data_IF_698991595581
#
_entry.id   IF_698991595581
#
_cell.length_a   1.000
_cell.length_b   1.000
_cell.length_c   1.000
_cell.angle_alpha   90.00
_cell.angle_beta   90.00
_cell.angle_gamma   90.00
#
_symmetry.space_group_name_H-M   'P 1'
#
loop_
_entity.id
_entity.type
_entity.pdbx_description
1 polymer ?
#
# COMPACT_ATOMS: atom_id res chain seq x y z
N UNK A 1 -9.91 24.46 -27.63
CA UNK A 1 -8.70 23.31 -27.41
C UNK A 1 -7.70 23.51 -25.88
N UNK A 2 -8.44 22.93 -25.41
CA UNK A 2 -7.76 22.73 -23.76
C UNK A 2 -6.83 21.66 -23.59
N UNK A 3 -5.89 21.44 -23.46
CA UNK A 3 -4.88 20.20 -23.24
C UNK A 3 -5.12 19.87 -22.22
N UNK A 4 -5.65 18.73 -21.61
CA UNK A 4 -5.75 18.33 -20.51
C UNK A 4 -4.85 17.56 -20.00
N UNK A 5 -3.93 18.32 -18.93
CA UNK A 5 -2.45 17.69 -18.16
C UNK A 5 -3.45 16.92 -17.27
N UNK A 6 -3.04 15.88 -17.08
CA UNK A 6 -3.32 14.86 -16.36
C UNK A 6 -2.42 14.65 -15.63
N UNK A 7 -2.07 15.23 -14.59
CA UNK A 7 -1.13 14.74 -13.54
C UNK A 7 -1.50 13.71 -12.49
N UNK A 8 -1.00 12.31 -13.22
CA UNK A 8 -1.47 11.16 -12.40
C UNK A 8 -0.94 11.84 -10.71
N UNK A 9 -1.37 11.47 -9.67
CA UNK A 9 -0.70 11.38 -8.19
C UNK A 9 0.01 9.58 -8.17
N UNK A 10 1.10 9.98 -8.32
CA UNK A 10 1.90 8.64 -7.66
C UNK A 10 1.47 8.17 -7.10
N UNK A 11 1.18 6.94 -6.86
CA UNK A 11 0.72 5.77 -6.09
C UNK A 11 2.01 5.35 -5.64
N UNK A 12 2.26 5.36 -4.42
CA UNK A 12 3.17 4.55 -4.01
C UNK A 12 3.19 3.72 -3.16
N UNK A 13 3.38 2.09 -3.14
CA UNK A 13 3.37 1.64 -2.74
C UNK A 13 4.61 0.81 -1.71
N UNK A 14 4.34 2.29 -0.42
CA UNK A 14 5.79 1.70 0.46
C UNK A 14 5.71 0.67 1.63
N UNK A 15 6.14 -0.24 1.07
CA UNK A 15 6.45 -0.63 2.58
C UNK A 15 7.83 -0.60 2.66
N UNK A 16 8.77 -0.01 3.34
CA UNK A 16 10.00 -0.23 3.87
C UNK A 16 10.56 0.43 4.77
N UNK A 17 11.03 -0.34 5.81
CA UNK A 17 11.43 0.14 7.36
C UNK A 17 12.91 0.30 7.72
N UNK A 18 13.55 1.17 7.77
CA UNK A 18 15.41 0.88 8.31
C UNK A 18 15.35 1.11 9.53
N UNK A 19 15.85 0.42 10.39
CA UNK A 19 16.03 0.04 11.43
C UNK A 19 16.68 1.23 12.37
N UNK A 20 16.58 1.11 13.93
CA UNK A 20 17.25 1.90 14.82
C UNK A 20 16.94 0.79 16.13
N UNK A 21 18.46 1.04 16.62
CA UNK A 21 19.09 0.57 17.87
C UNK A 21 18.24 1.27 18.99
N UNK A 22 17.24 0.88 19.77
CA UNK A 22 17.27 1.81 21.57
C UNK A 22 17.35 0.44 22.53
N UNK A 23 18.26 0.76 23.52
CA UNK A 23 18.20 -0.05 24.48
C UNK A 23 17.18 -0.23 25.41
N UNK A 24 17.33 -1.21 26.35
CA UNK A 24 16.23 -1.82 27.29
C UNK A 24 16.14 -0.98 28.38
N UNK A 25 14.94 -0.84 28.18
CA UNK A 25 14.24 -0.36 30.20
C UNK A 25 12.95 -1.45 30.04
N UNK A 26 12.64 -1.90 30.92
CA UNK A 26 11.95 -2.87 31.75
C UNK A 26 10.58 -3.00 31.96
N UNK A 27 9.81 -4.05 31.01
CA UNK A 27 8.39 -4.58 30.59
C UNK A 27 7.09 -3.92 31.80
N UNK A 28 6.34 -3.55 31.04
CA UNK A 28 5.08 -4.04 31.88
C UNK A 28 3.71 -4.31 30.46
N UNK A 29 2.88 -5.83 30.32
CA UNK A 29 2.39 -5.92 29.58
C UNK A 29 1.42 -4.46 28.74
N UNK A 30 2.32 -4.30 27.47
CA UNK A 30 1.53 -3.31 26.56
C UNK A 30 2.03 -3.59 25.02
N UNK A 31 1.28 -3.66 24.34
CA UNK A 31 1.25 -4.32 22.59
C UNK A 31 2.61 -3.35 22.34
N UNK A 32 3.27 -4.16 22.00
CA UNK A 32 4.82 -3.58 21.43
C UNK A 32 4.62 -3.40 19.70
N UNK A 33 4.04 -2.60 19.11
CA UNK A 33 4.37 -2.19 17.82
C UNK A 33 6.06 -2.24 17.50
N UNK A 34 5.94 -3.82 16.81
CA UNK A 34 7.26 -4.00 16.12
C UNK A 34 6.86 -3.59 14.80
N UNK A 35 8.20 -2.92 14.60
CA UNK A 35 8.19 -2.79 12.68
C UNK A 35 8.89 -3.34 12.28
N UNK A 36 8.98 -4.91 11.01
CA UNK A 36 9.31 -5.54 10.31
C UNK A 36 8.40 -5.91 8.87
N UNK A 37 7.87 -4.61 8.35
CA UNK A 37 7.54 -4.93 7.15
C UNK A 37 8.03 -6.02 6.21
N UNK A 38 7.01 -6.46 5.95
CA UNK A 38 6.36 -7.42 4.49
C UNK A 38 6.95 -6.08 3.65
N UNK A 39 8.24 -6.11 3.48
CA UNK A 39 8.40 -5.32 1.39
C UNK A 39 7.74 -5.61 0.73
N UNK A 40 6.61 -5.54 0.28
CA UNK A 40 6.15 -5.77 -1.46
C UNK A 40 6.97 -4.61 -1.78
N UNK A 41 8.08 -5.17 -2.20
CA UNK A 41 9.45 -4.04 -2.54
C UNK A 41 8.23 -2.95 -3.79
N UNK A 42 8.91 -1.73 -4.01
CA UNK A 42 8.11 -1.39 -5.57
C UNK A 42 9.15 -2.75 -6.23
N UNK A 43 8.73 -3.10 -7.57
CA UNK A 43 9.33 -4.00 -8.20
C UNK A 43 10.57 -3.68 -8.24
N UNK A 44 11.78 -4.23 -7.42
CA UNK A 44 12.98 -4.06 -7.85
C UNK A 44 13.23 -4.81 -9.10
N UNK A 45 13.62 -4.49 -10.10
CA UNK A 45 13.59 -5.20 -11.43
C UNK A 45 14.36 -6.22 -11.11
N UNK A 46 13.31 -7.30 -11.22
CA UNK A 46 13.90 -8.72 -10.77
C UNK A 46 15.16 -8.89 -11.15
N UNK A 47 15.59 -10.09 -10.90
CA UNK A 47 17.50 -10.38 -11.56
C UNK A 47 17.22 -9.87 -13.23
N UNK A 48 18.46 -9.01 -13.65
CA UNK A 48 18.63 -9.06 -15.05
C UNK A 48 17.63 -9.60 -15.43
N UNK A 49 16.99 -9.59 -17.18
CA UNK A 49 16.02 -10.97 -17.48
C UNK A 49 17.12 -11.25 -18.40
N UNK A 50 16.83 -12.53 -18.27
CA UNK A 50 18.26 -13.27 -18.80
C UNK A 50 17.43 -14.08 -19.90
N UNK A 51 17.87 -14.09 -21.44
CA UNK A 51 17.39 -14.29 -22.90
C UNK A 51 17.92 -14.19 -24.08
N UNK A 52 17.95 -15.00 -24.62
CA UNK A 52 18.10 -14.69 -26.53
C UNK A 52 18.31 -13.72 -26.84
N UNK A 53 17.21 -12.25 -26.48
CA UNK A 53 17.13 -11.50 -27.09
C UNK A 53 18.08 -10.47 -26.57
N UNK A 54 18.31 -10.24 -25.84
CA UNK A 54 19.58 -9.63 -24.81
C UNK A 54 21.28 -9.80 -25.42
N UNK A 55 21.25 -10.48 -26.09
CA UNK A 55 22.53 -10.65 -26.79
C UNK A 55 22.77 -9.47 -27.99
N UNK A 56 23.96 -8.77 -28.13
CA UNK A 56 24.24 -7.78 -29.25
C UNK A 56 24.18 -8.93 -30.31
N UNK A 57 23.06 -8.84 -30.95
CA UNK A 57 23.29 -8.74 -32.57
C UNK A 57 24.55 -8.95 -33.56
N UNK A 58 24.33 -10.10 -34.45
CA UNK A 58 25.95 -11.12 -34.81
C UNK A 58 26.23 -10.09 -36.18
N UNK A 59 24.76 -9.32 -36.69
CA UNK A 59 25.31 -8.49 -37.58
C UNK A 59 26.57 -6.99 -37.56
N UNK A 60 26.42 -6.40 -36.17
CA UNK A 60 27.02 -5.44 -35.54
C UNK A 60 28.55 -5.41 -35.78
N UNK A 61 29.13 -4.63 -36.15
CA UNK A 61 30.49 -4.62 -36.85
C UNK A 61 30.96 -3.87 -35.32
N UNK A 62 32.12 -4.76 -35.27
CA UNK A 62 33.05 -4.10 -34.35
C UNK A 62 33.39 -2.85 -33.09
N UNK A 63 33.26 -1.73 -34.20
CA UNK A 63 33.24 -0.57 -33.94
C UNK A 63 31.78 -0.29 -33.18
N UNK A 64 30.64 -0.66 -33.60
CA UNK A 64 29.46 -0.76 -33.47
C UNK A 64 29.25 -1.30 -31.86
N UNK A 65 29.51 -2.60 -32.15
CA UNK A 65 29.33 -3.49 -31.05
C UNK A 65 29.77 -2.93 -29.75
N UNK A 66 31.19 -2.49 -29.63
CA UNK A 66 31.43 -2.03 -28.97
C UNK A 66 31.16 -0.68 -28.16
N UNK A 67 30.40 -0.06 -28.94
CA UNK A 67 29.81 1.29 -28.58
C UNK A 67 28.32 0.61 -27.65
N UNK A 68 27.49 -0.36 -28.46
CA UNK A 68 26.80 -1.02 -27.25
C UNK A 68 27.20 -1.47 -26.18
N UNK A 69 27.94 -2.27 -26.16
CA UNK A 69 28.45 -2.57 -24.79
C UNK A 69 28.96 -1.59 -23.80
N UNK A 70 29.63 -0.84 -24.56
CA UNK A 70 29.55 0.33 -23.61
C UNK A 70 28.44 0.93 -22.88
N UNK A 71 27.72 1.37 -23.81
CA UNK A 71 26.43 2.03 -23.24
C UNK A 71 25.22 1.36 -22.35
N UNK A 72 25.36 -0.35 -22.51
CA UNK A 72 24.53 -1.33 -21.79
C UNK A 72 25.51 -1.69 -20.53
N UNK A 73 26.83 -1.27 -20.47
CA UNK A 73 27.44 -1.32 -19.09
C UNK A 73 27.60 -0.12 -18.38
N UNK A 74 27.41 0.81 -18.56
CA UNK A 74 26.81 2.23 -18.19
C UNK A 74 25.59 1.93 -17.46
N UNK A 75 24.77 1.63 -18.28
CA UNK A 75 23.43 0.96 -17.59
C UNK A 75 23.12 0.65 -16.57
N UNK A 76 23.78 -0.61 -16.90
CA UNK A 76 23.93 -1.18 -15.45
C UNK A 76 24.53 -1.20 -14.17
N UNK A 77 25.76 -0.33 -14.43
CA UNK A 77 26.17 0.02 -13.61
C UNK A 77 25.18 1.03 -12.97
N UNK A 78 24.48 2.33 -13.65
CA UNK A 78 23.63 3.37 -12.90
C UNK A 78 22.61 2.50 -12.15
N UNK A 79 21.70 1.31 -13.25
CA UNK A 79 20.88 0.87 -12.57
C UNK A 79 21.19 -0.35 -11.17
N UNK A 80 22.70 -0.82 -11.34
CA UNK A 80 22.88 -1.24 -9.81
C UNK A 80 23.04 -0.30 -8.82
N UNK A 81 23.11 0.97 -8.84
CA UNK A 81 23.42 2.21 -8.08
C UNK A 81 22.17 2.98 -7.72
N UNK A 82 20.65 2.52 -8.40
CA UNK A 82 19.41 3.28 -8.04
C UNK A 82 19.18 1.85 -7.40
N UNK A 83 19.42 0.56 -7.41
CA UNK A 83 19.13 -0.68 -6.21
C UNK A 83 19.63 -0.55 -5.08
N UNK A 84 21.29 0.40 -5.06
CA UNK A 84 21.42 0.40 -3.72
C UNK A 84 21.40 1.54 -2.68
N UNK A 85 20.10 2.44 -3.81
CA UNK A 85 19.36 3.78 -3.61
C UNK A 85 20.28 4.60 -3.05
N UNK A 86 21.73 4.53 -4.28
CA UNK A 86 22.51 6.19 -4.29
C UNK A 86 21.35 6.99 -4.77
N UNK A 87 21.95 8.52 -4.25
CA UNK A 87 21.17 9.22 -4.13
C UNK A 87 21.45 10.15 -5.98
N UNK A 88 22.44 9.41 -6.05
CA UNK A 88 23.15 9.83 -7.89
C UNK A 88 22.37 8.77 -8.61
N UNK A 89 21.75 7.71 -8.58
CA UNK A 89 21.37 6.53 -9.22
C UNK A 89 20.59 7.11 -10.43
N UNK A 90 19.92 8.11 -10.56
CA UNK A 90 18.83 9.11 -11.43
C UNK A 90 19.53 9.51 -12.15
N UNK A 91 20.64 9.91 -11.73
CA UNK A 91 21.61 11.14 -12.39
C UNK A 91 22.17 10.10 -13.34
N UNK A 92 22.64 9.34 -12.66
CA UNK A 92 23.78 8.16 -13.71
C UNK A 92 22.95 7.31 -14.82
N UNK A 93 21.72 6.79 -14.19
CA UNK A 93 20.69 6.85 -15.78
C UNK A 93 20.20 7.71 -16.46
N UNK A 94 19.87 9.10 -16.34
CA UNK A 94 20.13 10.00 -16.95
C UNK A 94 21.19 10.38 -18.14
N UNK A 95 22.34 9.96 -17.58
CA UNK A 95 23.80 10.06 -18.51
C UNK A 95 23.89 8.66 -19.64
N UNK A 96 23.56 7.36 -18.74
CA UNK A 96 23.54 5.89 -19.56
C UNK A 96 22.21 6.07 -20.63
N UNK A 97 20.94 7.02 -20.50
CA UNK A 97 20.26 6.79 -21.66
C UNK A 97 20.57 7.50 -22.74
N UNK A 98 21.22 8.80 -22.29
CA UNK A 98 21.94 9.74 -23.19
C UNK A 98 22.98 8.73 -24.64
N UNK A 99 23.82 8.13 -23.46
CA UNK A 99 24.51 7.07 -24.05
C UNK A 99 23.88 6.04 -25.05
N UNK A 100 22.85 5.36 -25.07
CA UNK A 100 22.16 4.50 -25.41
C UNK A 100 21.21 4.79 -26.81
N UNK A 101 21.05 6.67 -26.49
CA UNK A 101 20.34 7.37 -27.72
C UNK A 101 21.26 7.34 -28.78
N UNK A 102 22.85 7.52 -28.44
CA UNK A 102 23.85 8.02 -29.43
C UNK A 102 24.06 6.47 -29.96
N UNK A 103 23.70 5.11 -29.36
CA UNK A 103 23.64 4.17 -30.35
C UNK A 103 22.59 3.39 -31.01
N UNK A 104 21.58 4.25 -30.95
CA UNK A 104 20.41 3.79 -31.98
C UNK A 104 20.38 4.42 -33.09
N UNK A 105 21.20 5.60 -33.19
CA UNK A 105 21.63 5.89 -34.47
C UNK A 105 22.76 5.91 -35.28
N UNK A 106 23.18 4.38 -34.82
CA UNK A 106 24.57 3.59 -35.38
C UNK A 106 23.99 2.60 -35.80
N UNK A 107 22.63 1.41 -35.66
CA UNK A 107 22.23 0.33 -36.15
C UNK A 107 20.38 1.08 -35.80
N UNK A 108 19.80 1.35 -36.65
CA UNK A 108 18.29 1.65 -36.48
C UNK A 108 17.35 0.16 -36.50
N UNK A 109 17.85 -0.65 -36.41
CA UNK A 109 17.56 -2.14 -36.38
C UNK A 109 18.13 -3.31 -35.02
N UNK A 110 19.32 -2.83 -34.25
CA UNK A 110 18.96 -3.14 -33.05
C UNK A 110 17.93 -2.68 -32.27
N UNK A 111 17.04 -3.46 -31.31
CA UNK A 111 16.34 -3.69 -30.60
C UNK A 111 16.28 -3.54 -29.55
N UNK A 112 17.59 -3.57 -28.99
CA UNK A 112 18.23 -3.42 -27.48
C UNK A 112 18.68 -2.14 -27.23
N UNK A 113 18.84 -1.07 -27.68
CA UNK A 113 19.00 0.08 -27.46
C UNK A 113 17.94 0.59 -27.15
N UNK A 114 16.48 0.39 -27.68
CA UNK A 114 15.38 0.94 -27.23
C UNK A 114 14.96 0.08 -25.98
N UNK A 115 14.60 -1.17 -25.98
CA UNK A 115 15.18 -1.53 -24.76
C UNK A 115 15.06 -1.27 -23.77
N UNK A 116 16.82 -0.97 -23.98
CA UNK A 116 17.41 -0.21 -22.13
C UNK A 116 16.85 1.11 -22.23
N UNK A 117 16.50 1.76 -22.92
CA UNK A 117 15.80 3.31 -22.83
C UNK A 117 14.49 2.97 -22.16
N UNK A 118 13.48 2.23 -22.62
CA UNK A 118 12.75 1.99 -21.86
C UNK A 118 12.95 1.83 -20.61
N UNK A 119 13.72 0.79 -20.35
CA UNK A 119 14.04 0.72 -18.95
C UNK A 119 14.30 1.59 -18.16
N UNK A 120 15.13 2.47 -18.52
CA UNK A 120 15.94 3.92 -18.12
C UNK A 120 14.66 4.74 -18.14
N UNK A 121 13.72 4.79 -19.07
CA UNK A 121 12.80 5.65 -18.41
C UNK A 121 11.47 5.31 -17.77
N UNK A 122 11.30 4.09 -17.56
CA UNK A 122 10.64 3.55 -16.43
C UNK A 122 11.26 4.01 -14.83
N UNK A 123 12.33 3.72 -15.01
CA UNK A 123 13.59 4.38 -13.76
C UNK A 123 13.42 5.51 -13.75
N UNK A 124 13.27 6.21 -14.30
CA UNK A 124 13.45 8.25 -14.20
C UNK A 124 11.75 8.46 -14.01
N UNK A 125 10.63 7.47 -14.18
CA UNK A 125 9.39 7.52 -13.86
C UNK A 125 8.32 8.53 -15.33
N UNK A 126 9.20 8.48 -16.42
CA UNK A 126 8.72 8.88 -17.53
C UNK A 126 7.78 7.56 -18.40
N UNK A 127 6.77 6.95 -17.89
CA UNK A 127 6.31 5.99 -18.68
C UNK A 127 5.96 6.48 -19.48
N UNK A 128 5.40 7.64 -20.46
CA UNK A 128 5.19 7.82 -21.79
C UNK A 128 6.38 7.25 -22.74
N UNK A 129 7.61 7.81 -22.68
CA UNK A 129 8.91 7.79 -23.20
C UNK A 129 8.93 5.54 -23.01
N UNK A 130 9.14 5.54 -21.48
CA UNK A 130 9.44 3.97 -21.71
C UNK A 130 8.20 3.23 -22.59
N UNK A 131 7.28 3.40 -22.64
CA UNK A 131 5.94 2.53 -23.58
C UNK A 131 6.54 2.70 -25.14
N UNK A 132 6.52 4.02 -25.61
CA UNK A 132 7.44 4.47 -26.79
C UNK A 132 8.44 3.70 -26.92
N UNK A 133 8.98 3.53 -26.18
CA UNK A 133 10.52 2.98 -26.77
C UNK A 133 10.21 1.45 -26.31
N UNK A 134 9.59 0.62 -25.63
CA UNK A 134 9.88 -0.72 -25.83
C UNK A 134 8.66 -0.85 -26.71
N UNK A 135 7.38 -0.56 -27.05
CA UNK A 135 7.34 -0.66 -28.67
C UNK A 135 8.15 -0.73 -29.55
N UNK A 136 9.06 0.33 -29.57
CA UNK A 136 9.56 0.18 -30.57
C UNK A 136 10.51 -0.65 -31.06
N UNK A 137 11.04 -1.14 -29.67
CA UNK A 137 11.76 -2.60 -29.29
C UNK A 137 11.05 -3.72 -29.86
N UNK A 138 9.99 -4.07 -29.56
CA UNK A 138 9.33 -4.81 -29.79
C UNK A 138 8.74 -4.91 -31.28
N UNK A 139 8.76 -3.70 -31.87
CA UNK A 139 8.73 -3.62 -33.34
C UNK A 139 9.66 -4.42 -33.99
N UNK A 140 10.67 -4.05 -33.43
CA UNK A 140 11.73 -4.46 -34.42
C UNK A 140 12.79 -6.14 -34.11
N UNK A 141 11.95 -6.52 -33.15
CA UNK A 141 12.12 -8.26 -32.56
C UNK A 141 11.04 -8.33 -31.89
N UNK A 142 10.47 -9.44 -32.89
CA UNK A 142 9.04 -9.28 -32.31
C UNK A 142 8.59 -10.59 -31.82
N UNK A 143 9.76 -11.29 -31.13
CA UNK A 143 10.09 -12.36 -30.22
C UNK A 143 10.48 -11.59 -28.97
N UNK A 144 10.54 -10.56 -28.78
CA UNK A 144 11.32 -9.61 -27.28
C UNK A 144 10.56 -10.11 -26.40
N UNK A 145 10.19 -11.20 -25.78
CA UNK A 145 9.28 -11.17 -24.94
C UNK A 145 9.86 -10.41 -23.15
N UNK A 146 11.12 -10.48 -22.87
CA UNK A 146 11.43 -9.58 -22.08
C UNK A 146 10.91 -7.91 -22.35
N UNK A 147 11.05 -7.58 -23.45
CA UNK A 147 10.89 -6.19 -23.67
C UNK A 147 8.92 -6.14 -23.70
N UNK A 148 8.16 -6.99 -24.02
CA UNK A 148 7.04 -7.22 -23.62
C UNK A 148 6.55 -6.93 -21.76
N UNK A 149 7.05 -7.84 -21.12
CA UNK A 149 6.90 -7.97 -20.12
C UNK A 149 7.43 -6.67 -19.58
N UNK A 150 8.95 -5.41 -19.85
CA UNK A 150 8.76 -4.76 -19.38
C UNK A 150 7.80 -3.37 -19.70
N UNK A 151 7.05 -3.55 -21.41
CA UNK A 151 5.86 -2.84 -21.88
C UNK A 151 4.71 -3.31 -20.72
N UNK A 152 4.55 -4.12 -20.77
CA UNK A 152 3.25 -4.06 -19.18
C UNK A 152 3.91 -3.55 -17.85
N UNK A 153 4.61 -3.57 -17.62
CA UNK A 153 4.95 -2.99 -16.24
C UNK A 153 4.81 -1.37 -16.48
N UNK A 154 5.51 -1.02 -17.47
CA UNK A 154 5.59 0.58 -17.89
C UNK A 154 3.72 0.91 -17.97
N UNK A 155 3.26 -0.07 -19.05
CA UNK A 155 1.46 0.40 -19.04
C UNK A 155 1.23 0.05 -16.97
N UNK A 156 1.09 -0.78 -16.64
CA UNK A 156 0.61 -1.31 -15.45
C UNK A 156 1.11 0.27 -14.36
N UNK A 157 2.65 1.36 -14.62
CA UNK A 157 2.67 2.44 -13.33
C UNK A 157 1.61 3.40 -14.48
N UNK A 158 1.14 3.63 -15.34
CA UNK A 158 0.73 4.24 -16.08
C UNK A 158 -0.91 4.02 -15.96
N UNK A 159 -1.72 3.40 -15.32
CA UNK A 159 -2.87 2.66 -15.06
C UNK A 159 -3.59 1.87 -15.83
N UNK A 160 -2.71 1.54 -16.96
CA UNK A 160 -2.87 1.07 -18.30
C UNK A 160 -2.93 -0.83 -17.87
N UNK A 161 -3.65 -1.25 -17.06
CA UNK A 161 -3.75 -2.48 -16.36
C UNK A 161 -4.57 -3.86 -17.42
N UNK A 162 -5.04 -3.09 -18.04
CA UNK A 162 -5.90 -4.47 -19.50
C UNK A 162 -4.43 -4.22 -20.24
N UNK A 163 -4.21 -3.40 -20.95
CA UNK A 163 -2.69 -3.38 -21.79
C UNK A 163 -1.43 -4.18 -20.90
N UNK A 164 -1.34 -3.93 -19.47
CA UNK A 164 -0.64 -4.65 -19.07
C UNK A 164 -0.44 -5.88 -19.08
N UNK A 165 -1.77 -6.78 -18.67
CA UNK A 165 -2.49 -8.02 -18.77
C UNK A 165 -1.88 -8.62 -20.32
N UNK A 166 -2.00 -7.78 -21.27
CA UNK A 166 -1.91 -8.24 -22.69
C UNK A 166 -0.75 -8.51 -22.87
N UNK A 167 0.51 -7.73 -22.47
CA UNK A 167 1.74 -7.37 -22.90
C UNK A 167 2.03 -9.36 -22.39
N UNK A 168 1.94 -9.09 -20.64
CA UNK A 168 2.56 -10.02 -19.93
C UNK A 168 1.79 -11.43 -20.69
N UNK A 169 0.77 -11.66 -20.94
CA UNK A 169 0.14 -12.40 -21.68
C UNK A 169 0.85 -12.81 -23.09
N UNK A 170 1.30 -11.73 -24.32
CA UNK A 170 2.23 -11.67 -25.33
C UNK A 170 3.48 -12.92 -24.98
N UNK A 171 4.32 -12.09 -24.08
CA UNK A 171 5.96 -12.45 -23.60
C UNK A 171 5.47 -14.00 -23.05
N UNK A 172 4.15 -14.31 -22.43
CA UNK A 172 3.90 -15.72 -21.90
C UNK A 172 3.51 -16.83 -22.48
N UNK A 173 3.02 -16.33 -24.03
CA UNK A 173 3.00 -16.77 -25.71
C UNK A 173 4.07 -17.39 -26.01
N UNK A 174 5.13 -16.67 -26.05
CA UNK A 174 6.43 -17.05 -26.49
C UNK A 174 7.47 -17.02 -26.03
N UNK A 175 7.29 -17.35 -24.47
CA UNK A 175 7.96 -17.90 -23.56
C UNK A 175 7.05 -18.33 -22.37
N UNK A 176 6.66 -19.38 -22.19
CA UNK A 176 5.71 -19.93 -21.10
C UNK A 176 6.43 -19.96 -19.45
N UNK A 177 7.69 -20.38 -19.77
CA UNK A 177 8.41 -20.63 -18.17
C UNK A 177 9.27 -18.96 -18.23
N UNK A 178 8.83 -17.95 -18.51
CA UNK A 178 9.54 -16.49 -18.49
C UNK A 178 8.90 -16.19 -16.83
N UNK A 179 9.83 -16.41 -16.15
CA UNK A 179 9.99 -16.11 -14.67
C UNK A 179 9.26 -15.05 -14.23
N UNK A 180 9.88 -13.82 -14.86
CA UNK A 180 9.61 -12.52 -14.42
C UNK A 180 7.90 -12.08 -15.14
N UNK A 181 7.49 -12.85 -16.28
CA UNK A 181 6.29 -12.49 -16.63
C UNK A 181 5.34 -13.48 -16.41
N UNK A 182 5.42 -14.60 -15.68
CA UNK A 182 4.62 -15.45 -14.02
C UNK A 182 4.33 -14.24 -13.16
N UNK A 183 5.35 -13.78 -12.45
CA UNK A 183 5.80 -13.02 -11.55
C UNK A 183 4.19 -11.57 -11.25
N UNK A 184 5.36 -10.73 -12.72
CA UNK A 184 4.33 -9.78 -13.08
C UNK A 184 3.07 -9.85 -13.22
N UNK A 185 2.41 -11.06 -14.40
CA UNK A 185 0.83 -11.20 -14.44
C UNK A 185 0.36 -11.93 -13.24
N UNK A 186 1.22 -12.20 -12.11
CA UNK A 186 0.63 -13.05 -11.22
C UNK A 186 -0.26 -12.27 -10.38
N UNK A 187 1.13 -11.09 -9.97
CA UNK A 187 0.67 -10.33 -9.07
C UNK A 187 -0.14 -8.82 -9.76
N UNK A 188 -0.42 -9.12 -10.78
CA UNK A 188 -1.66 -7.94 -11.81
C UNK A 188 -2.89 -8.82 -11.14
N UNK A 189 -2.91 -10.06 -11.49
CA UNK A 189 -4.07 -10.28 -11.34
C UNK A 189 -4.62 -10.60 -10.28
N UNK A 190 -3.77 -10.75 -8.93
CA UNK A 190 -4.09 -10.38 -7.69
C UNK A 190 -4.79 -9.41 -7.24
N UNK A 191 -4.18 -8.51 -7.68
CA UNK A 191 -4.75 -6.93 -7.16
C UNK A 191 -5.70 -6.37 -7.78
N UNK A 192 -6.09 -7.42 -9.25
CA UNK A 192 -7.46 -7.33 -9.94
C UNK A 192 -8.30 -8.59 -8.78
N UNK A 193 -8.26 -9.15 -8.04
CA UNK A 193 -8.89 -10.35 -7.19
C UNK A 193 -9.28 -11.34 -8.53
N UNK A 194 -8.32 -11.70 -9.56
CA UNK A 194 -8.71 -12.73 -10.22
C UNK A 194 -7.44 -14.15 -9.89
N UNK A 195 -8.05 -14.15 -8.56
CA UNK A 195 -6.92 -15.20 -7.29
C UNK A 195 -6.92 -16.28 -7.94
N UNK A 196 -7.47 -17.18 -8.83
CA UNK A 196 -7.39 -18.30 -9.46
C UNK A 196 -6.22 -18.46 -10.45
N UNK A 197 -6.15 -17.47 -11.31
CA UNK A 197 -5.33 -17.56 -12.66
C UNK A 197 -4.38 -16.75 -11.95
N UNK A 198 -4.31 -15.86 -11.19
CA UNK A 198 -2.90 -15.23 -10.25
C UNK A 198 -1.86 -16.96 -9.27
N UNK A 199 -2.77 -17.50 -8.82
CA UNK A 199 -2.23 -18.60 -8.43
C UNK A 199 -1.74 -19.46 -9.48
N UNK A 200 -2.42 -19.98 -10.70
CA UNK A 200 -1.89 -20.53 -11.34
C UNK A 200 -0.71 -19.96 -11.73
N UNK A 201 -0.35 -19.35 -11.82
CA UNK A 201 0.82 -17.83 -12.71
C UNK A 201 1.47 -18.53 -11.95
N UNK A 202 1.17 -18.33 -10.46
CA UNK A 202 2.48 -18.03 -9.22
C UNK A 202 3.20 -19.95 -9.05
N UNK A 203 1.95 -20.66 -8.84
CA UNK A 203 2.28 -22.16 -9.00
C UNK A 203 3.20 -22.47 -9.97
N UNK A 204 2.93 -21.88 -11.84
CA UNK A 204 4.20 -22.36 -12.54
C UNK A 204 5.32 -21.77 -12.07
N UNK A 205 5.03 -20.46 -11.91
CA UNK A 205 6.43 -19.92 -11.57
C UNK A 205 7.28 -20.73 -10.49
N UNK A 206 6.68 -21.18 -9.51
CA UNK A 206 7.62 -21.78 -8.30
C UNK A 206 7.46 -23.28 -8.73
N UNK A 207 7.30 -23.71 -9.83
CA UNK A 207 7.94 -25.24 -10.84
C UNK A 207 9.41 -24.79 -11.08
N UNK A 208 9.03 -23.22 -11.77
CA UNK A 208 10.94 -23.33 -12.32
C UNK A 208 11.96 -22.60 -11.15
N UNK A 209 11.64 -22.40 -9.87
CA UNK A 209 12.24 -21.97 -9.12
C UNK A 209 11.41 -22.22 -7.54
N UNK A 210 11.38 -23.08 -6.92
CA UNK A 210 11.23 -23.35 -6.15
C UNK A 210 10.94 -22.51 -4.74
N UNK A 211 12.21 -22.01 -4.94
CA UNK A 211 12.81 -20.66 -3.93
C UNK A 211 12.68 -19.44 -3.74
N UNK A 212 11.85 -19.09 -4.78
CA UNK A 212 11.30 -17.60 -5.04
C UNK A 212 10.44 -16.97 -4.18
N UNK A 213 11.29 -16.41 -3.59
CA UNK A 213 10.29 -15.48 -2.04
C UNK A 213 9.14 -15.06 -2.29
N UNK A 214 9.15 -14.08 -3.13
CA UNK A 214 8.35 -13.38 -3.71
C UNK A 214 6.75 -13.93 -3.81
N UNK A 215 7.11 -15.54 -5.03
CA UNK A 215 6.48 -16.21 -5.48
C UNK A 215 5.64 -16.87 -4.29
N UNK A 216 6.61 -17.44 -3.40
CA UNK A 216 6.59 -18.33 -2.07
C UNK A 216 5.28 -17.60 -1.29
N UNK A 217 5.75 -16.25 -0.89
CA UNK A 217 4.80 -15.33 -0.18
C UNK A 217 3.41 -15.22 -1.12
N UNK A 218 3.26 -14.70 -2.29
CA UNK A 218 2.23 -14.73 -3.49
C UNK A 218 1.61 -16.03 -3.28
N UNK A 219 1.63 -17.31 -3.14
CA UNK A 219 0.54 -18.25 -3.01
C UNK A 219 0.41 -18.51 -1.89
N UNK A 220 1.53 -18.54 -0.71
CA UNK A 220 0.48 -18.72 0.48
C UNK A 220 -0.94 -17.85 0.95
N UNK A 221 -0.78 -16.44 0.34
CA UNK A 221 -1.60 -15.34 0.61
C UNK A 221 -2.77 -15.67 -0.57
N UNK A 222 -2.80 -16.13 -2.08
CA UNK A 222 -3.53 -16.86 -2.60
C UNK A 222 -4.27 -17.84 -1.81
N UNK A 223 -3.17 -18.69 -1.40
CA UNK A 223 -4.36 -19.90 -0.70
C UNK A 223 -4.82 -19.36 0.61
N UNK A 224 -4.51 -18.90 1.03
CA UNK A 224 -5.18 -18.45 2.21
C UNK A 224 -6.47 -17.67 1.76
N UNK A 225 -6.12 -17.09 0.74
CA UNK A 225 -7.82 -16.29 0.31
C UNK A 225 -8.88 -17.49 -0.45
N UNK A 226 -8.67 -18.11 -1.42
CA UNK A 226 -8.98 -19.01 -2.00
C UNK A 226 -9.70 -20.13 -0.97
N UNK A 227 -8.39 -20.85 0.11
CA UNK A 227 -9.46 -22.22 0.33
C UNK A 227 -9.13 -22.20 1.98
N UNK A 228 -8.85 -20.72 2.37
CA UNK A 228 -8.99 -20.24 4.20
C UNK A 228 -7.56 -20.71 4.54
N UNK A 229 -7.56 -20.66 5.77
CA UNK A 229 -6.81 -21.46 6.57
C UNK A 229 -6.44 -22.70 6.88
N UNK A 230 -5.86 -23.28 7.32
CA UNK A 230 -5.59 -25.19 7.23
C UNK A 230 -6.15 -25.09 8.62
N UNK A 231 -7.23 -25.34 8.89
CA UNK A 231 -8.25 -25.50 9.82
C UNK A 231 -9.08 -26.46 9.96
N UNK A 232 -9.05 -27.54 11.06
CA UNK A 232 -9.69 -28.42 11.06
C UNK A 232 -11.23 -28.17 11.02
N UNK A 233 -11.79 -27.20 11.82
CA UNK A 233 -13.19 -26.42 11.46
C UNK A 233 -13.24 -25.52 11.32
N UNK A 234 -13.61 -25.05 10.55
CA UNK A 234 -13.93 -23.71 10.04
C UNK A 234 -15.63 -22.54 10.50
N UNK A 235 -15.62 -22.19 11.59
CA UNK A 235 -17.22 -21.55 11.66
C UNK A 235 -16.99 -20.18 10.67
N UNK A 236 -18.74 -19.97 10.15
CA UNK A 236 -18.76 -19.03 9.20
C UNK A 236 -19.87 -17.89 9.48
N UNK A 237 -20.15 -16.93 9.72
CA UNK A 237 -21.23 -16.43 10.00
C UNK A 237 -21.25 -15.20 8.61
N UNK A 238 -22.37 -15.00 8.04
CA UNK A 238 -22.65 -14.40 7.30
C UNK A 238 -23.62 -13.10 7.50
N UNK A 239 -23.05 -12.14 6.75
CA UNK A 239 -24.52 -11.06 7.63
C UNK A 239 -24.14 -10.42 5.85
N UNK A 240 -25.36 -9.05 6.22
CA UNK A 240 -25.27 -7.82 4.76
C UNK A 240 -24.29 -7.67 3.91
N UNK A 241 -23.26 -7.21 4.91
CA UNK A 241 -21.65 -6.15 4.47
C UNK A 241 -20.77 -7.33 4.73
N UNK A 242 -20.69 -8.62 5.37
CA UNK A 242 -19.11 -9.04 6.09
C UNK A 242 -19.24 -10.64 5.93
N UNK A 243 -18.38 -11.77 5.56
CA UNK A 243 -18.28 -12.85 5.86
C UNK A 243 -17.11 -12.79 6.73
N UNK A 244 -17.32 -13.58 7.89
CA UNK A 244 -16.96 -14.05 9.00
C UNK A 244 -16.16 -15.68 8.74
N UNK A 245 -14.63 -15.61 9.27
CA UNK A 245 -14.29 -16.90 9.38
C UNK A 245 -13.44 -17.27 10.28
N UNK A 246 -13.57 -18.35 11.51
CA UNK A 246 -12.59 -18.47 12.56
C UNK A 246 -13.04 -19.82 13.04
N UNK A 247 -11.89 -20.41 13.50
CA UNK A 247 -11.25 -21.88 14.14
C UNK A 247 -12.00 -21.58 16.01
N UNK A 248 -12.70 -20.47 15.83
CA UNK A 248 -12.44 -20.57 18.05
C UNK A 248 -13.97 -21.02 18.04
N UNK A 249 -15.03 -20.38 17.57
CA UNK A 249 -16.67 -21.30 17.52
C UNK A 249 -17.38 -20.49 16.53
N UNK A 250 -19.07 -20.99 16.65
CA UNK A 250 -19.77 -20.62 15.97
C UNK A 250 -20.51 -19.38 16.59
N UNK A 251 -20.63 -19.42 17.67
CA UNK A 251 -21.02 -17.80 18.69
C UNK A 251 -20.38 -17.12 18.57
N UNK A 252 -18.78 -17.53 18.10
CA UNK A 252 -17.95 -16.28 18.05
C UNK A 252 -17.83 -15.76 17.27
N UNK A 253 -18.15 -16.47 15.77
CA UNK A 253 -18.19 -16.41 14.63
C UNK A 253 -19.29 -14.87 14.56
N UNK A 254 -20.49 -15.28 14.85
CA UNK A 254 -21.98 -14.80 14.73
C UNK A 254 -21.43 -13.11 15.47
N UNK A 255 -20.86 -13.09 16.77
CA UNK A 255 -20.50 -12.19 17.50
C UNK A 255 -19.92 -11.14 16.58
N UNK A 256 -18.70 -11.66 16.37
CA UNK A 256 -17.60 -10.87 16.08
C UNK A 256 -18.51 -10.53 14.34
N UNK A 257 -19.33 -11.02 13.75
CA UNK A 257 -20.10 -10.43 12.00
C UNK A 257 -20.78 -9.41 12.97
N UNK A 258 -21.84 -9.57 13.57
CA UNK A 258 -22.80 -8.89 14.64
C UNK A 258 -21.96 -6.84 14.97
N UNK A 259 -20.90 -7.50 15.51
CA UNK A 259 -19.95 -6.07 15.64
C UNK A 259 -19.49 -5.45 14.51
N UNK A 260 -19.39 -5.88 13.48
CA UNK A 260 -18.64 -5.72 12.32
C UNK A 260 -19.68 -4.58 11.26
N UNK A 261 -21.04 -5.36 11.53
CA UNK A 261 -22.63 -4.25 11.38
C UNK A 261 -22.07 -2.86 12.17
N UNK A 262 -22.56 -3.38 13.51
CA UNK A 262 -22.79 -2.24 14.48
C UNK A 262 -21.28 -1.11 13.75
N UNK A 263 -20.31 -1.37 13.94
CA UNK A 263 -19.49 -0.39 14.44
C UNK A 263 -19.38 0.14 12.13
N UNK A 264 -19.81 -0.57 11.36
CA UNK A 264 -20.19 0.10 10.08
C UNK A 264 -20.94 0.61 10.11
N UNK A 265 -22.04 0.86 10.40
CA UNK A 265 -23.33 2.09 10.81
C UNK A 265 -22.42 2.83 11.28
N UNK A 266 -21.75 3.06 12.11
CA UNK A 266 -20.66 4.05 13.30
C UNK A 266 -20.17 4.82 11.77
N UNK A 267 -19.31 4.22 11.23
CA UNK A 267 -18.59 4.52 10.23
C UNK A 267 -19.26 5.40 9.31
N UNK A 268 -20.43 4.33 8.40
CA UNK A 268 -21.64 5.25 7.89
C UNK A 268 -22.02 6.94 8.31
N UNK A 269 -22.04 6.73 9.22
CA UNK A 269 -22.25 8.52 9.74
C UNK A 269 -21.28 9.39 10.13
N UNK A 270 -19.98 9.29 9.17
CA UNK A 270 -19.55 10.11 8.94
C UNK A 270 -18.75 10.29 7.85
N UNK A 271 -19.00 8.75 7.19
CA UNK A 271 -18.62 8.64 5.29
C UNK A 271 -19.43 8.25 4.75
N UNK A 272 -19.46 8.47 3.35
CA UNK A 272 -20.40 7.94 2.48
C UNK A 272 -20.16 6.29 2.47
N UNK A 273 -21.26 5.60 2.10
CA UNK A 273 -21.20 4.34 1.89
C UNK A 273 -20.29 3.72 0.72
N UNK A 274 -19.71 2.72 0.90
CA UNK A 274 -19.20 2.34 -0.56
C UNK A 274 -19.90 1.77 -1.18
N UNK A 275 -19.97 1.94 -2.78
CA UNK A 275 -21.08 1.40 -3.83
C UNK A 275 -21.10 -0.13 -3.95
N UNK A 276 -19.61 -0.47 -3.42
CA UNK A 276 -19.89 -2.13 -3.51
C UNK A 276 -20.61 -3.00 -2.94
N UNK A 277 -21.64 -4.13 -3.47
CA UNK A 277 -21.96 -5.17 -2.65
C UNK A 277 -21.14 -6.22 -2.66
N UNK A 278 -20.03 -6.18 -2.58
CA UNK A 278 -19.42 -7.58 -2.40
C UNK A 278 -19.49 -7.41 -0.83
N UNK A 279 -19.77 -8.40 0.33
CA UNK A 279 -19.16 -8.44 1.28
C UNK A 279 -17.79 -8.53 1.44
N UNK A 280 -17.45 -8.02 2.64
CA UNK A 280 -16.16 -8.18 2.89
C UNK A 280 -16.11 -8.90 3.76
N UNK A 281 -14.65 -9.80 3.89
CA UNK A 281 -13.95 -10.91 4.27
C UNK A 281 -13.70 -10.47 5.54
N UNK A 282 -13.98 -11.32 6.51
CA UNK A 282 -12.88 -11.39 7.87
C UNK A 282 -12.67 -12.39 8.29
N UNK A 283 -11.21 -12.80 8.73
CA UNK A 283 -10.56 -13.90 9.11
C UNK A 283 -10.16 -13.88 10.58
N UNK A 284 -10.72 -14.62 11.42
CA UNK A 284 -10.10 -14.13 13.12
C UNK A 284 -10.12 -15.74 13.76
N UNK A 285 -8.49 -15.80 13.62
CA UNK A 285 -7.59 -16.71 14.25
C UNK A 285 -7.71 -16.99 15.74
N UNK A 286 -7.65 -17.80 15.95
CA UNK A 286 -7.95 -18.27 17.80
C UNK A 286 -7.11 -17.47 18.25
N UNK A 287 -5.75 -17.41 18.34
CA UNK A 287 -4.85 -16.84 19.35
C UNK A 287 -3.35 -15.89 17.97
N UNK A 288 -2.62 -15.26 18.84
CA UNK A 288 -1.45 -14.73 18.28
C UNK A 288 -0.85 -15.51 17.39
N UNK A 289 -0.10 -16.77 18.27
CA UNK A 289 0.25 -17.44 17.41
C UNK A 289 -0.09 -17.88 16.10
N UNK A 290 -1.44 -18.48 15.72
CA UNK A 290 -1.86 -19.12 14.40
C UNK A 290 -1.62 -17.51 13.67
N UNK A 291 -2.37 -16.80 13.80
CA UNK A 291 -1.89 -15.62 13.37
C UNK A 291 -0.65 -15.48 12.23
N UNK A 292 0.09 -14.93 13.22
CA UNK A 292 1.53 -15.52 12.71
C UNK A 292 2.08 -16.25 11.58
N UNK A 293 2.06 -17.65 12.29
CA UNK A 293 1.90 -18.48 11.35
C UNK A 293 1.32 -18.66 10.20
N UNK A 294 -0.19 -18.28 10.28
CA UNK A 294 -0.74 -17.36 8.73
C UNK A 294 -0.23 -16.41 8.25
N UNK A 295 0.86 -15.62 8.22
CA UNK A 295 1.47 -15.11 7.73
C UNK A 295 1.26 -13.36 8.34
N UNK A 296 0.52 -13.49 9.60
CA UNK A 296 0.20 -12.21 10.05
C UNK A 296 1.37 -11.17 10.44
N UNK A 297 1.50 -10.07 10.59
CA UNK A 297 2.36 -9.26 10.34
C UNK A 297 2.87 -9.39 12.56
N UNK A 298 4.54 -9.38 12.43
CA UNK A 298 4.85 -9.33 13.73
C UNK A 298 4.60 -8.01 14.42
N UNK A 299 3.79 -8.32 16.05
CA UNK A 299 3.67 -6.97 16.50
C UNK A 299 2.61 -5.69 15.58
N UNK A 300 1.70 -6.68 15.61
CA UNK A 300 0.35 -6.52 14.91
C UNK A 300 -0.89 -7.07 15.18
N UNK A 301 -2.14 -6.47 15.82
CA UNK A 301 -3.13 -7.35 16.29
C UNK A 301 -4.19 -7.79 15.20
N UNK A 302 -4.06 -7.34 14.15
CA UNK A 302 -4.42 -7.37 12.87
C UNK A 302 -3.93 -6.32 11.51
N UNK A 303 -4.40 -6.99 10.59
CA UNK A 303 -3.94 -6.30 9.44
C UNK A 303 -5.14 -5.98 8.46
N UNK A 304 -5.48 -5.67 7.95
CA UNK A 304 -6.36 -4.64 6.77
C UNK A 304 -5.30 -4.96 5.14
N UNK A 305 -5.35 -6.33 4.66
CA UNK A 305 -4.96 -6.79 3.34
C UNK A 305 -5.75 -5.82 1.83
N UNK A 306 -5.25 -4.90 1.77
CA UNK A 306 -5.77 -3.98 0.33
C UNK A 306 -5.90 -4.35 -1.28
N UNK A 307 -4.57 -5.84 -1.42
CA UNK A 307 -4.38 -6.64 -2.36
C UNK A 307 -5.31 -7.70 -2.61
N UNK A 308 -5.84 -8.18 -1.01
CA UNK A 308 -6.63 -9.19 -1.48
C UNK A 308 -8.28 -9.03 -0.78
N UNK A 309 -8.15 -7.52 -0.15
CA UNK A 309 -9.62 -7.05 0.32
C UNK A 309 -9.87 -7.59 1.79
N UNK A 310 -8.87 -7.90 2.08
CA UNK A 310 -9.67 -8.91 3.35
C UNK A 310 -8.88 -8.55 4.83
N UNK A 311 -9.75 -8.51 5.50
CA UNK A 311 -9.51 -8.30 7.18
C UNK A 311 -8.65 -9.36 7.78
N UNK A 312 -7.69 -9.94 8.27
CA UNK A 312 -7.28 -10.91 9.67
C UNK A 312 -6.91 -10.11 10.86
N UNK A 313 -7.50 -10.70 11.81
CA UNK A 313 -6.85 -10.55 13.23
C UNK A 313 -7.22 -11.63 14.16
N UNK A 314 -6.44 -11.55 15.12
CA UNK A 314 -6.76 -12.65 16.41
C UNK A 314 -7.65 -12.28 17.24
N UNK A 315 -7.92 -13.67 18.08
CA UNK A 315 -8.71 -13.25 19.04
C UNK A 315 -7.98 -13.16 20.30
N UNK A 316 -8.31 -11.73 20.92
CA UNK A 316 -7.14 -11.57 22.36
C UNK A 316 -8.49 -12.45 23.55
N UNK A 317 -7.83 -12.67 25.11
CA UNK A 317 -8.38 -13.21 26.25
C UNK A 317 -9.35 -12.34 26.73
N UNK A 318 -8.98 -10.55 26.44
CA UNK A 318 -10.13 -9.94 26.80
C UNK A 318 -10.84 -9.52 25.20
N UNK A 319 -11.93 -9.73 25.29
CA UNK A 319 -13.00 -9.49 23.62
C UNK A 319 -13.03 -8.00 23.52
N UNK A 320 -13.10 -7.09 24.59
CA UNK A 320 -12.78 -6.02 24.01
C UNK A 320 -11.44 -5.37 23.27
N UNK A 321 -10.31 -6.20 23.57
CA UNK A 321 -8.62 -5.84 22.56
C UNK A 321 -9.23 -6.07 21.67
N UNK A 322 -9.97 -7.28 21.25
CA UNK A 322 -10.39 -7.94 19.90
C UNK A 322 -11.63 -6.90 18.88
N UNK A 323 -12.04 -6.76 19.87
CA UNK A 323 -13.29 -5.40 18.80
C UNK A 323 -12.48 -3.98 18.81
N UNK A 324 -11.48 -3.58 19.58
CA UNK A 324 -10.79 -2.67 19.46
C UNK A 324 -9.75 -3.32 17.91
N UNK A 325 -9.06 -3.70 17.94
CA UNK A 325 -9.08 -4.18 16.60
C UNK A 325 -9.87 -4.23 15.28
N UNK A 326 -10.76 -5.31 15.30
CA UNK A 326 -11.62 -5.23 14.41
C UNK A 326 -12.24 -3.77 14.19
N UNK A 327 -12.56 -2.83 15.14
CA UNK A 327 -13.06 -1.65 14.57
C UNK A 327 -12.11 -0.31 14.36
N UNK A 328 -10.35 -0.78 14.22
CA UNK A 328 -9.77 0.06 14.14
C UNK A 328 -9.42 -0.62 12.42
N UNK A 329 -8.86 -1.76 12.13
CA UNK A 329 -8.82 -2.59 11.03
C UNK A 329 -9.87 -2.18 10.18
N UNK A 330 -11.56 -2.58 10.60
CA UNK A 330 -12.40 -2.27 9.63
C UNK A 330 -12.79 -1.10 9.22
N UNK A 331 -12.11 -0.50 10.05
CA UNK A 331 -12.13 0.83 9.55
C UNK A 331 -11.50 0.93 7.94
N UNK A 332 -9.87 0.85 7.82
CA UNK A 332 -9.67 0.46 6.84
C UNK A 332 -10.05 -0.16 5.84
N UNK A 333 -10.28 -1.36 5.71
CA UNK A 333 -11.76 -2.31 5.12
C UNK A 333 -13.16 -0.77 4.57
N UNK A 334 -13.76 -0.58 5.32
CA UNK A 334 -14.55 0.48 5.13
C UNK A 334 -13.90 1.14 3.95
N UNK A 335 -12.75 2.04 4.24
CA UNK A 335 -12.55 2.75 3.80
C UNK A 335 -12.07 2.74 2.16
N UNK A 336 -11.16 1.48 2.04
CA UNK A 336 -11.02 1.23 0.65
C UNK A 336 -11.88 1.03 0.18
N UNK A 337 -13.28 0.62 0.34
CA UNK A 337 -14.37 0.87 -0.20
C UNK A 337 -15.11 1.85 -1.07
N UNK A 338 -14.69 3.03 -0.37
CA UNK A 338 -15.18 4.36 -0.58
C UNK A 338 -14.13 5.26 -0.91
N UNK A 339 -12.83 5.35 -0.80
CA UNK A 339 -12.44 6.15 -1.73
C UNK A 339 -11.03 5.15 -2.64
N UNK A 340 -11.34 6.06 -3.73
CA UNK A 340 -10.58 5.59 -4.72
C UNK A 340 -8.81 5.97 -4.79
N UNK A 341 -8.74 6.94 -4.32
CA UNK A 341 -7.12 7.13 -3.67
C UNK A 341 -7.13 6.50 -2.55
N UNK A 342 -6.04 6.38 -2.10
CA UNK A 342 -5.64 6.33 -0.86
C UNK A 342 -5.27 7.50 0.34
N UNK A 343 -6.13 7.41 1.29
CA UNK A 343 -5.88 9.13 2.26
C UNK A 343 -4.63 9.09 2.73
N UNK A 344 -4.69 10.28 3.31
CA UNK A 344 -3.21 11.09 4.05
C UNK A 344 -2.98 10.37 5.00
N UNK A 345 -2.07 10.33 5.50
CA UNK A 345 -1.87 8.90 6.53
C UNK A 345 -2.66 9.09 8.15
N UNK A 346 -2.24 10.67 7.94
CA UNK A 346 -2.85 11.51 9.72
C UNK A 346 -4.38 11.20 9.80
N UNK A 347 -5.26 10.91 8.71
CA UNK A 347 -6.72 11.17 8.72
C UNK A 347 -6.84 9.66 8.54
N UNK A 348 -5.89 9.25 7.69
CA UNK A 348 -6.35 7.26 7.75
C UNK A 348 -6.24 6.72 9.09
N UNK A 349 -4.73 6.80 9.15
CA UNK A 349 -4.98 6.29 10.86
C UNK A 349 -5.65 7.28 12.20
N UNK A 350 -5.45 8.15 11.97
CA UNK A 350 -6.47 9.28 13.09
C UNK A 350 -8.13 8.73 13.10
N UNK A 351 -8.64 8.44 12.02
CA UNK A 351 -9.58 7.91 12.36
C UNK A 351 -9.78 6.60 12.71
N UNK A 352 -9.10 5.78 12.30
CA UNK A 352 -9.01 4.41 12.34
C UNK A 352 -8.84 4.04 14.37
N UNK A 353 -7.84 4.98 14.53
CA UNK A 353 -7.39 5.03 15.98
C UNK A 353 -8.79 6.27 17.11
N UNK A 354 -8.99 6.59 16.64
CA UNK A 354 -10.86 7.25 16.62
C UNK A 354 -12.36 6.25 16.56
N UNK A 355 -12.17 5.88 15.89
CA UNK A 355 -13.22 4.25 15.86
C UNK A 355 -12.75 3.13 16.52
N UNK A 356 -11.30 2.86 16.86
CA UNK A 356 -11.15 1.22 17.90
C UNK A 356 -11.94 1.20 19.18
N UNK A 357 -11.71 2.44 20.29
CA UNK A 357 -11.79 2.13 21.32
C UNK A 357 -13.32 2.13 21.39
N UNK A 358 -14.57 2.00 20.47
CA UNK A 358 -15.89 2.06 19.87
C UNK A 358 -16.18 1.06 21.05
N UNK A 359 -17.28 1.31 21.93
CA UNK A 359 -18.27 0.01 22.64
C UNK A 359 -19.58 0.24 22.11
N UNK A 360 -20.01 -0.87 22.01
CA UNK A 360 -21.36 -1.42 22.16
C UNK A 360 -22.06 -0.77 23.71
N UNK A 361 -23.05 0.31 23.44
CA UNK A 361 -23.54 0.47 24.96
C UNK A 361 -25.18 0.39 24.99
N UNK A 362 -25.50 0.03 26.17
CA UNK A 362 -27.45 -0.23 26.25
C UNK A 362 -27.80 0.53 26.57
N UNK A 363 -27.42 1.63 27.56
CA UNK A 363 -27.92 3.29 28.17
C UNK A 363 -27.12 4.15 28.10
N UNK A 364 -27.22 5.69 27.97
CA UNK A 364 -28.76 5.43 28.06
C UNK A 364 -29.58 5.37 26.75
N UNK A 365 -28.80 5.72 25.87
CA UNK A 365 -29.55 4.68 24.51
C UNK A 365 -28.65 3.89 23.68
N UNK A 366 -29.35 2.52 23.30
CA UNK A 366 -28.75 1.83 22.59
C UNK A 366 -27.69 2.06 21.76
N UNK A 367 -26.46 1.86 21.37
CA UNK A 367 -25.38 1.69 20.05
C UNK A 367 -24.53 1.78 20.32
N UNK A 368 -23.53 2.12 19.56
CA UNK A 368 -21.97 2.06 18.99
C UNK A 368 -21.75 3.66 19.83
N UNK A 369 -20.75 3.76 20.72
CA UNK A 369 -20.28 5.29 21.60
C UNK A 369 -18.65 5.14 21.13
N UNK A 370 -18.15 6.06 20.88
CA UNK A 370 -16.77 6.37 20.28
C UNK A 370 -15.88 6.94 22.18
N UNK A 371 -15.10 5.97 22.32
CA UNK A 371 -14.53 6.27 23.70
C UNK A 371 -13.14 7.36 23.28
N UNK A 372 -12.52 8.24 23.91
CA UNK A 372 -10.96 8.33 24.08
C UNK A 372 -10.12 6.98 23.71
N UNK A 373 -8.85 6.82 23.70
CA UNK A 373 -7.70 5.94 22.86
C UNK A 373 -6.86 6.40 24.75
N UNK A 374 -6.76 5.66 25.85
CA UNK A 374 -6.70 6.40 26.95
C UNK A 374 -5.47 6.20 26.64
N UNK A 375 -4.38 5.57 25.94
CA UNK A 375 -2.47 5.02 25.94
C UNK A 375 -2.33 6.54 24.94
N UNK A 376 -3.21 6.69 24.00
CA UNK A 376 -3.03 8.07 22.69
C UNK A 376 -3.04 9.15 23.45
N UNK A 377 -4.01 9.04 24.30
CA UNK A 377 -4.59 10.01 25.67
C UNK A 377 -2.98 10.63 26.18
N UNK A 378 -2.45 9.76 26.67
CA UNK A 378 -1.39 9.86 27.67
C UNK A 378 -0.04 10.08 26.96
N UNK A 379 0.30 9.76 26.21
CA UNK A 379 1.33 10.41 25.00
C UNK A 379 1.19 11.52 24.69
N UNK A 380 -0.09 12.21 24.13
CA UNK A 380 -0.56 12.99 23.33
C UNK A 380 -0.20 14.46 24.36
N UNK A 381 -0.73 13.96 25.94
CA UNK A 381 -0.46 14.81 26.62
C UNK A 381 0.69 15.33 27.56
N UNK A 382 1.38 14.21 26.87
CA UNK A 382 2.91 14.16 27.69
C UNK A 382 3.66 15.41 26.23
N UNK A 383 3.35 14.81 25.04
CA UNK A 383 3.92 15.52 24.44
C UNK A 383 3.43 16.78 24.07
N UNK A 384 2.40 17.26 24.43
CA UNK A 384 1.91 18.82 24.71
C UNK A 384 3.26 19.73 25.44
N UNK A 385 2.65 18.99 26.86
CA UNK A 385 3.19 19.70 28.04
C UNK A 385 4.82 19.96 28.25
N UNK A 386 5.50 18.49 27.06
CA UNK A 386 7.27 18.98 26.77
C UNK A 386 7.26 20.04 25.68
N UNK A 387 6.21 20.65 24.75
CA UNK A 387 6.36 22.18 23.42
C UNK A 387 6.69 20.65 22.44
N UNK A 388 6.63 19.39 22.35
CA UNK A 388 7.04 18.57 21.47
C UNK A 388 6.09 17.95 20.49
N UNK A 389 4.74 18.37 20.20
CA UNK A 389 4.18 18.31 19.44
C UNK A 389 4.30 19.31 17.95
N UNK A 390 4.09 18.08 17.25
CA UNK A 390 4.37 18.84 15.69
C UNK A 390 3.07 20.03 15.30
N UNK A 391 3.42 20.22 14.12
CA UNK A 391 2.49 21.89 13.51
C UNK A 391 1.63 20.96 12.82
N UNK A 392 0.55 21.38 12.82
CA UNK A 392 -0.80 20.88 12.47
C UNK A 392 -0.70 20.96 10.67
N UNK A 393 -0.09 21.70 10.05
CA UNK A 393 0.24 21.95 8.81
C UNK A 393 1.51 21.18 8.04
N UNK A 394 2.29 20.38 8.70
CA UNK A 394 3.27 19.28 8.64
C UNK A 394 2.70 18.00 8.65
N UNK A 395 2.03 17.94 9.99
CA UNK A 395 1.80 16.81 10.18
C UNK A 395 1.00 16.44 9.25
N UNK A 396 -0.13 17.20 8.82
CA UNK A 396 -1.03 17.20 7.67
C UNK A 396 0.03 16.41 6.35
N UNK A 397 0.52 17.30 6.41
CA UNK A 397 1.09 16.84 4.97
C UNK A 397 2.56 16.15 4.96
N UNK A 398 2.62 15.23 6.11
CA UNK A 398 3.63 14.19 6.15
C UNK A 398 3.57 13.34 5.48
N UNK A 399 4.24 12.95 4.62
CA UNK A 399 4.34 11.98 3.88
C UNK A 399 4.56 10.14 4.69
N UNK A 400 4.22 9.26 4.29
CA UNK A 400 4.44 7.95 4.68
C UNK A 400 5.66 7.52 5.18
N UNK A 401 6.77 7.77 4.85
CA UNK A 401 7.99 7.73 5.09
C UNK A 401 8.60 8.63 6.03
N UNK A 402 7.90 10.10 6.66
CA UNK A 402 8.08 10.70 7.64
C UNK A 402 7.00 10.13 8.93
N UNK A 403 5.86 9.90 8.83
CA UNK A 403 4.41 9.85 9.64
C UNK A 403 5.30 8.73 10.23
N UNK A 404 6.11 7.08 9.66
CA UNK A 404 6.63 5.80 10.26
C UNK A 404 8.16 6.42 10.69
N UNK A 405 8.23 7.63 10.82
CA UNK A 405 9.48 7.34 11.14
C UNK A 405 9.95 7.09 12.69
N UNK A 406 11.43 7.60 13.25
CA UNK A 406 11.62 7.15 14.52
C UNK A 406 10.72 7.68 15.42
N UNK A 407 9.76 8.64 15.53
CA UNK A 407 8.70 8.98 16.02
C UNK A 407 7.68 8.94 15.81
N UNK A 408 7.02 7.48 15.17
CA UNK A 408 5.60 7.19 15.14
C UNK A 408 4.84 6.83 15.94
N UNK A 409 4.78 6.27 17.00
CA UNK A 409 3.92 6.32 18.33
C UNK A 409 3.05 7.72 18.74
N UNK A 410 4.42 9.16 18.70
CA UNK A 410 3.82 10.31 18.81
C UNK A 410 2.98 10.72 17.58
N UNK A 411 3.53 10.60 16.66
CA UNK A 411 3.23 10.99 14.96
C UNK A 411 1.74 10.30 15.06
N UNK A 412 1.35 9.29 15.04
CA UNK A 412 -0.11 8.64 15.23
C UNK A 412 -1.24 9.58 16.54
N UNK A 413 -0.12 9.03 17.81
CA UNK A 413 -1.37 10.00 19.12
C UNK A 413 -1.51 11.69 19.10
N UNK A 414 -0.38 12.04 18.16
CA UNK A 414 -0.91 13.22 17.61
C UNK A 414 -1.96 13.63 16.81
N UNK A 415 -1.59 12.91 15.12
CA UNK A 415 -2.67 12.27 14.83
C UNK A 415 -4.36 11.97 14.95
N UNK A 416 -4.40 11.23 15.78
CA UNK A 416 -5.50 10.73 16.31
C UNK A 416 -6.11 11.59 17.59
N UNK A 417 -5.59 12.59 18.16
CA UNK A 417 -6.09 13.40 19.25
C UNK A 417 -6.36 14.63 17.85
N UNK A 418 -5.70 15.14 17.15
CA UNK A 418 -5.98 15.79 16.03
C UNK A 418 -7.62 15.22 15.44
N UNK A 419 -7.58 14.06 15.16
CA UNK A 419 -9.36 14.01 14.50
C UNK A 419 -9.75 14.45 15.71
N UNK A 420 -9.78 13.43 16.91
CA UNK A 420 -10.99 13.43 17.96
C UNK A 420 -11.40 15.46 18.45
N UNK A 421 -10.58 16.09 18.15
CA UNK A 421 -10.68 17.62 18.37
C UNK A 421 -11.57 17.84 17.50
N UNK A 422 -10.96 17.95 15.84
CA UNK A 422 -12.23 18.08 15.03
C UNK A 422 -13.35 17.14 15.06
N UNK A 423 -13.88 16.17 15.38
CA UNK A 423 -15.00 15.51 15.11
C UNK A 423 -15.64 15.61 16.56
N UNK A 424 -15.15 16.28 17.60
CA UNK A 424 -15.86 16.37 19.27
C UNK A 424 -15.96 17.46 19.54
N UNK A 425 -14.54 17.92 19.61
CA UNK A 425 -14.26 19.52 20.71
C UNK A 425 -15.28 20.98 19.87
N UNK A 426 -15.43 21.67 21.17
CA UNK A 426 -16.59 23.01 20.35
C UNK A 426 -17.53 22.82 19.94
N UNK A 427 -18.37 21.65 20.61
CA UNK A 427 -19.86 21.18 20.20
C UNK A 427 -19.84 20.82 18.78
N UNK A 428 -18.69 20.35 18.36
CA UNK A 428 -17.91 20.09 16.62
C UNK A 428 -18.30 20.92 15.67
N UNK A 429 -17.81 22.49 15.90
CA UNK A 429 -17.49 23.03 15.09
C UNK A 429 -16.82 22.69 14.00
N UNK A 430 -15.67 21.74 14.19
CA UNK A 430 -14.83 21.57 13.06
C UNK A 430 -15.05 20.40 12.49
N UNK A 431 -16.02 19.81 13.00
CA UNK A 431 -16.29 18.49 12.30
C UNK A 431 -16.90 18.61 10.42
N UNK A 432 -17.45 19.93 10.48
CA UNK A 432 -18.23 20.49 8.85
C UNK A 432 -17.04 20.58 7.74
N UNK A 433 -15.54 21.36 8.15
CA UNK A 433 -14.61 21.47 7.38
C UNK A 433 -13.66 20.06 7.13
N UNK A 434 -14.00 19.07 8.28
CA UNK A 434 -13.22 17.31 8.37
C UNK A 434 -14.21 16.61 7.25
N UNK A 435 -15.55 16.83 7.06
CA UNK A 435 -15.64 16.16 6.34
C UNK A 435 -15.77 16.84 4.72
N UNK A 436 -15.58 18.21 4.27
CA UNK A 436 -15.63 19.03 3.32
C UNK A 436 -13.95 18.40 3.31
N UNK A 437 -12.94 18.20 3.77
CA UNK A 437 -11.89 17.91 3.23
C UNK A 437 -11.86 16.38 2.83
N UNK A 438 -12.52 15.48 3.44
CA UNK A 438 -13.21 14.16 3.21
C UNK A 438 -13.68 14.08 1.37
N UNK A 439 -14.50 14.84 1.64
CA UNK A 439 -15.06 14.69 0.24
C UNK A 439 -14.39 15.31 -0.88
N UNK A 440 -13.29 16.65 -0.77
CA UNK A 440 -12.69 16.75 -1.73
C UNK A 440 -11.37 15.87 -1.85
N UNK A 441 -10.89 15.06 -1.00
CA UNK A 441 -10.08 14.19 -1.31
C UNK A 441 -10.82 13.17 -2.38
N UNK A 442 -11.98 12.46 -1.80
CA UNK A 442 -12.47 11.46 -2.82
C UNK A 442 -12.95 11.84 -3.62
N UNK A 443 -12.92 13.17 -4.20
CA UNK A 443 -12.80 13.66 -5.99
C UNK A 443 -11.60 13.88 -6.41
N UNK A 444 -10.82 13.10 -5.57
CA UNK A 444 -9.15 12.76 -6.37
C UNK A 444 -8.36 14.59 -6.39
N UNK A 445 -8.89 15.19 -5.48
CA UNK A 445 -8.25 16.28 -4.76
C UNK A 445 -7.12 16.08 -4.50
N UNK A 446 -5.95 16.71 -4.65
CA UNK A 446 -4.75 16.79 -3.83
C UNK A 446 -4.60 16.86 -2.62
N UNK A 447 -3.94 16.55 -1.73
CA UNK A 447 -3.87 16.73 -0.40
C UNK A 447 -4.21 18.41 0.03
N UNK A 448 -2.91 19.52 -0.80
CA UNK A 448 -3.00 20.71 -0.35
C UNK A 448 -4.42 21.51 -0.81
N UNK A 449 -4.94 21.04 -1.77
CA UNK A 449 -6.01 21.10 -2.24
C UNK A 449 -7.31 20.96 -1.22
N UNK A 450 -7.55 19.90 -1.34
CA UNK A 450 -8.18 19.68 -0.65
C UNK A 450 -8.31 20.47 1.27
N UNK A 451 -7.45 20.70 1.33
CA UNK A 451 -6.69 21.46 2.50
C UNK A 451 -7.57 23.07 1.99
N UNK A 452 -7.07 23.54 1.06
CA UNK A 452 -7.21 25.02 0.91
C UNK A 452 -8.59 25.39 0.71
N UNK A 453 -9.74 23.95 0.22
CA UNK A 453 -10.66 23.98 0.25
C UNK A 453 -11.42 23.99 1.36
N UNK A 454 -11.23 23.45 2.50
CA UNK A 454 -11.90 23.23 3.71
C UNK A 454 -11.52 23.70 5.06
N UNK A 455 -10.01 23.53 5.07
CA UNK A 455 -9.57 24.51 6.29
C UNK A 455 -8.58 25.67 6.08
N UNK A 456 -8.27 26.09 4.88
CA UNK A 456 -7.58 26.75 4.24
C UNK A 456 -7.97 28.34 4.81
N UNK A 457 -9.37 28.60 5.61
CA UNK A 457 -9.68 29.85 5.67
C UNK A 457 -9.79 29.67 7.51
N UNK A 458 -9.66 28.85 8.39
CA UNK A 458 -8.90 28.38 9.51
C UNK A 458 -7.62 28.71 9.33
N UNK A 459 -7.01 29.48 10.98
CA UNK A 459 -5.78 29.84 11.30
C UNK A 459 -5.63 28.88 11.88
N UNK A 460 -4.33 28.01 11.27
CA UNK A 460 -3.90 26.52 12.07
C UNK A 460 -3.53 27.07 12.95
N UNK A 461 -2.57 27.87 13.10
CA UNK A 461 -2.00 28.07 14.33
C UNK A 461 -2.70 28.18 15.59
N UNK A 462 -3.67 29.34 15.60
CA UNK A 462 -5.07 29.62 16.52
C UNK A 462 -5.70 28.09 16.61
N UNK A 463 -6.04 27.00 15.20
CA UNK A 463 -6.64 26.12 15.45
C UNK A 463 -5.85 24.98 16.25
N UNK A 464 -4.36 24.98 16.38
CA UNK A 464 -3.47 23.64 17.23
C UNK A 464 -3.13 24.97 17.82
N UNK A 465 -3.33 25.90 19.07
CA UNK A 465 -2.84 26.54 20.23
C UNK A 465 -4.29 25.84 20.77
N UNK A 466 -5.83 25.79 20.26
CA UNK A 466 -7.12 25.59 20.75
C UNK A 466 -7.15 24.08 20.83
N UNK A 467 -6.11 23.29 20.26
CA UNK A 467 -6.40 21.92 20.54
C UNK A 467 -5.64 21.78 21.72
N UNK A 468 -4.21 22.17 21.60
CA UNK A 468 -3.42 21.75 22.94
C UNK A 468 -4.36 22.15 24.25
N UNK A 469 -4.75 23.31 24.37
CA UNK A 469 -6.02 23.80 25.61
C UNK A 469 -6.99 22.17 25.37
N UNK A 470 -7.45 22.00 24.91
CA UNK A 470 -8.04 21.01 24.81
C UNK A 470 -7.66 19.61 24.94
N UNK A 471 -6.68 18.90 24.97
CA UNK A 471 -5.79 17.81 24.94
C UNK A 471 -5.24 18.27 26.29
N UNK A 472 -4.63 19.19 27.22
CA UNK A 472 -4.57 19.33 28.64
C UNK A 472 -5.62 19.40 29.73
N UNK A 473 -7.11 20.41 28.81
CA UNK A 473 -7.79 20.40 29.96
C UNK A 473 -9.09 19.79 29.81
N UNK A 474 -9.32 19.53 28.58
CA UNK A 474 -10.71 18.62 28.01
C UNK A 474 -10.39 16.98 27.65
N UNK A 475 -9.68 16.30 26.86
CA UNK A 475 -8.95 14.90 27.15
C UNK A 475 -9.08 14.47 28.10
N UNK A 476 -9.94 13.98 28.59
CA UNK A 476 -9.95 12.78 29.80
C UNK A 476 -10.26 11.37 29.07
#
# INVERSE_FOLDING_TARGET
MRIQRWAAPLALALIFVVSARAQEEPNAGGHEHAPRDAELETPTPTEEPDGPNLELPPWLGGKTKARYEAAIASWKAAFAKVKQGDPQGKALVEAAAKELEATRELDANCALADYYLGIAYQVLGDHPQAQRRLREAIKRNAKFHEAMVELGDACRWAGEEDEALAQYGKALRLKPDYLNGLLMRSSLLAGQQKFEQAREDTQAGLKLQPEHLQLKLLDAKLKLVLEGPDWETTYTAETSNYVVRTNVSQEFADSIAEQAELIRKLYSNLFPRSKSKRKSPIVVFKDKAEYHKNGGPQGAGGHFDPMFKQLFLFRYEKESDTLLVLNHEGFHQFLDGVMEQKPPQWLNEGLADYFGPSEYVTQPKKGMRIRPNPWRTATVRRMVKQGKDVDFELLMNMTQQEMYGKAVGNHYAQAWAMVYFLCEADDRAYFKPLKAYFKALKKGKSQREAFDDSFGKLDLKSLQERWREFVEDELK
#
